data_IF_119262440947
#
_entry.id   IF_119262440947
#
_cell.length_a   1.000
_cell.length_b   1.000
_cell.length_c   1.000
_cell.angle_alpha   90.00
_cell.angle_beta   90.00
_cell.angle_gamma   90.00
#
_symmetry.space_group_name_H-M   'P 1'
#
loop_
_entity.id
_entity.type
_entity.pdbx_description
1 polymer ?
#
# COMPACT_ATOMS: atom_id res chain seq x y z
N UNK A 1 33.84 -7.89 64.28
CA UNK A 1 33.76 -6.96 63.10
C UNK A 1 32.24 -7.61 62.46
N UNK A 2 31.21 -7.32 62.32
CA UNK A 2 29.64 -7.67 61.62
C UNK A 2 29.94 -6.53 60.28
N UNK A 3 29.92 -7.60 58.77
CA UNK A 3 29.96 -6.80 57.76
C UNK A 3 27.79 -7.50 57.20
N UNK A 4 27.29 -6.08 57.76
CA UNK A 4 26.02 -6.11 56.97
C UNK A 4 25.79 -6.16 55.62
N UNK A 5 25.53 -7.05 54.97
CA UNK A 5 25.32 -7.08 53.54
C UNK A 5 23.60 -6.08 53.40
N UNK A 6 23.27 -4.68 53.18
CA UNK A 6 22.26 -4.24 52.04
C UNK A 6 21.43 -5.15 51.10
N UNK A 7 20.38 -5.88 51.14
CA UNK A 7 19.97 -6.48 49.71
C UNK A 7 19.33 -5.23 49.03
N UNK A 8 19.80 -4.46 48.11
CA UNK A 8 18.24 -3.63 46.90
C UNK A 8 17.85 -4.16 46.40
N UNK A 9 16.45 -3.98 46.60
CA UNK A 9 15.22 -4.43 45.99
C UNK A 9 14.92 -3.79 44.87
N UNK A 10 15.40 -4.31 43.77
CA UNK A 10 14.82 -3.43 42.24
C UNK A 10 13.48 -3.62 42.21
N UNK A 11 13.01 -3.06 42.41
CA UNK A 11 11.13 -3.33 41.55
C UNK A 11 11.49 -2.17 40.47
N UNK A 12 11.23 -3.60 39.60
CA UNK A 12 11.07 -3.56 38.01
C UNK A 12 9.22 -3.15 37.90
N UNK A 13 8.90 -1.87 37.39
CA UNK A 13 7.51 -1.27 37.30
C UNK A 13 7.24 -1.90 35.78
N UNK A 14 6.30 -3.45 36.01
CA UNK A 14 5.53 -3.38 34.76
C UNK A 14 5.30 -2.33 33.89
N UNK A 15 5.60 -2.34 32.46
CA UNK A 15 5.26 -1.40 31.47
C UNK A 15 3.84 -1.13 32.00
N UNK A 16 3.41 -0.08 31.94
CA UNK A 16 1.78 0.29 32.24
C UNK A 16 0.99 -1.00 30.70
N UNK A 17 -0.03 -1.43 30.26
CA UNK A 17 -0.94 -1.75 29.10
C UNK A 17 -0.77 -1.02 28.21
N UNK A 18 -0.14 -1.26 27.30
CA UNK A 18 -0.57 -0.17 26.11
C UNK A 18 -1.85 0.16 25.66
N UNK A 19 -2.34 0.80 25.55
CA UNK A 19 -3.48 1.55 25.42
C UNK A 19 -4.11 0.97 24.13
N UNK A 20 -4.96 -0.20 24.32
CA UNK A 20 -5.84 -0.43 22.95
C UNK A 20 -6.66 0.54 22.52
N UNK A 21 -6.15 1.12 21.40
CA UNK A 21 -6.65 2.19 20.57
C UNK A 21 -7.24 1.35 19.75
N UNK A 22 -8.74 1.84 20.08
CA UNK A 22 -10.14 1.30 19.57
C UNK A 22 -9.99 2.31 17.89
N UNK A 23 -10.32 1.52 17.52
CA UNK A 23 -10.22 2.16 15.92
C UNK A 23 -12.20 2.88 16.30
N UNK A 24 -12.02 4.33 15.34
CA UNK A 24 -13.49 4.77 15.79
C UNK A 24 -14.32 3.93 15.07
N UNK A 25 -15.39 3.91 16.02
CA UNK A 25 -16.78 3.28 15.42
C UNK A 25 -17.67 4.10 14.61
N UNK A 26 -17.93 3.86 13.02
CA UNK A 26 -18.50 4.21 12.11
C UNK A 26 -19.92 3.23 12.45
N UNK A 27 -21.20 4.37 12.03
CA UNK A 27 -22.55 3.91 11.75
C UNK A 27 -22.69 3.31 10.41
N UNK A 28 -23.64 2.37 10.27
CA UNK A 28 -23.86 1.76 9.24
C UNK A 28 -24.52 3.10 7.84
N UNK A 29 -25.14 4.58 8.54
CA UNK A 29 -25.36 5.32 7.74
C UNK A 29 -24.10 6.08 7.47
N UNK A 30 -22.84 7.03 8.22
CA UNK A 30 -21.70 6.85 7.38
C UNK A 30 -21.65 6.32 6.35
N UNK A 31 -21.20 4.74 6.83
CA UNK A 31 -20.80 3.81 5.57
C UNK A 31 -21.60 4.21 4.35
N UNK A 32 -22.63 3.78 4.84
CA UNK A 32 -23.67 4.07 3.24
C UNK A 32 -23.52 5.50 2.54
N UNK A 33 -23.41 6.39 3.51
CA UNK A 33 -23.19 7.77 2.68
C UNK A 33 -22.20 7.55 2.06
N UNK A 34 -20.90 6.95 2.29
CA UNK A 34 -19.39 7.31 1.69
C UNK A 34 -19.23 6.45 0.28
N UNK A 35 -20.37 5.36 0.80
CA UNK A 35 -20.46 4.36 -0.40
C UNK A 35 -21.08 5.18 -1.87
N UNK A 36 -22.44 5.45 -1.39
CA UNK A 36 -23.00 6.32 -2.48
C UNK A 36 -22.03 7.08 -2.99
N UNK A 37 -21.24 8.75 -2.43
CA UNK A 37 -20.12 9.33 -2.81
C UNK A 37 -19.03 8.48 -3.78
N UNK A 38 -18.62 7.47 -3.04
CA UNK A 38 -17.55 6.73 -4.19
C UNK A 38 -18.35 5.77 -5.41
N UNK A 39 -19.14 5.74 -5.35
CA UNK A 39 -20.10 5.03 -6.52
C UNK A 39 -20.62 6.65 -7.38
N UNK A 40 -21.12 7.47 -6.72
CA UNK A 40 -21.33 8.39 -8.16
C UNK A 40 -20.26 9.01 -8.44
N UNK A 41 -19.11 8.79 -8.13
CA UNK A 41 -18.19 8.98 -8.71
C UNK A 41 -17.55 8.75 -10.19
N UNK A 42 -17.54 7.46 -10.32
CA UNK A 42 -18.04 6.27 -11.57
C UNK A 42 -19.31 6.66 -12.16
N UNK A 43 -20.16 6.67 -11.88
CA UNK A 43 -21.42 7.69 -12.80
C UNK A 43 -21.57 8.11 -13.18
N UNK A 44 -21.11 9.62 -12.67
CA UNK A 44 -20.81 10.68 -13.14
C UNK A 44 -19.91 10.61 -14.30
N UNK A 45 -18.77 9.83 -14.44
CA UNK A 45 -17.81 9.58 -15.12
C UNK A 45 -18.36 8.80 -16.90
N UNK A 46 -19.78 8.44 -16.41
CA UNK A 46 -20.32 7.58 -17.03
C UNK A 46 -19.86 5.94 -17.66
N UNK A 47 -19.79 5.82 -16.46
CA UNK A 47 -19.64 4.12 -15.63
C UNK A 47 -20.88 3.19 -15.63
N UNK A 48 -21.23 2.42 -16.49
CA UNK A 48 -22.47 1.80 -16.41
C UNK A 48 -22.95 0.75 -15.37
N UNK A 49 -21.44 -0.02 -15.00
CA UNK A 49 -21.94 -0.69 -13.80
C UNK A 49 -20.71 -0.42 -12.31
N UNK A 50 -20.95 -0.20 -11.58
CA UNK A 50 -20.11 0.07 -10.42
C UNK A 50 -20.79 -0.33 -9.31
N UNK A 51 -20.15 -1.37 -8.76
CA UNK A 51 -20.25 -1.51 -7.23
C UNK A 51 -19.39 -1.61 -5.99
N UNK A 52 -19.74 -1.75 -5.17
CA UNK A 52 -18.86 -2.27 -3.21
C UNK A 52 -18.49 -3.41 -3.73
N UNK A 53 -17.05 -3.78 -3.77
CA UNK A 53 -16.92 -5.85 -3.85
C UNK A 53 -16.34 -5.92 -2.10
N UNK A 54 -15.53 -4.46 -1.70
CA UNK A 54 -15.36 -4.82 -0.53
C UNK A 54 -15.45 -3.27 0.32
N UNK A 55 -15.20 -2.98 1.63
CA UNK A 55 -14.88 -2.35 2.59
C UNK A 55 -13.84 -2.68 3.48
N UNK A 56 -13.29 -1.59 3.78
CA UNK A 56 -11.86 -1.79 4.79
C UNK A 56 -12.18 -1.26 5.91
N UNK A 57 -12.57 -1.84 7.37
CA UNK A 57 -13.00 -1.64 8.65
C UNK A 57 -11.98 -0.61 9.55
N UNK A 58 -10.76 -1.44 8.94
CA UNK A 58 -9.62 -0.18 9.65
C UNK A 58 -9.02 1.17 8.68
N UNK A 59 -9.27 1.15 7.84
CA UNK A 59 -9.44 3.00 6.88
C UNK A 59 -10.72 2.82 6.56
N UNK A 60 -11.58 3.59 7.78
CA UNK A 60 -12.96 4.19 7.35
C UNK A 60 -13.04 4.81 5.93
N UNK A 61 -13.93 4.46 5.27
CA UNK A 61 -14.42 4.71 4.10
C UNK A 61 -13.47 4.78 3.03
N UNK A 62 -12.70 3.45 3.00
CA UNK A 62 -12.28 3.19 2.10
C UNK A 62 -12.43 1.81 1.36
N UNK A 63 -13.23 1.78 0.47
CA UNK A 63 -13.40 0.63 -0.62
C UNK A 63 -12.55 0.22 -1.78
N UNK A 64 -13.24 -0.96 -1.69
CA UNK A 64 -12.89 -2.18 -3.70
C UNK A 64 -13.80 -1.94 -3.88
N UNK A 65 -13.73 -1.23 -5.21
CA UNK A 65 -15.11 -1.31 -6.32
C UNK A 65 -14.70 -2.24 -7.14
N UNK A 66 -15.80 -2.39 -7.93
CA UNK A 66 -15.85 -3.17 -9.33
C UNK A 66 -16.05 -2.27 -9.96
N UNK A 67 -16.34 -1.92 -11.26
CA UNK A 67 -16.24 -0.95 -12.43
C UNK A 67 -16.13 -2.02 -13.69
N UNK A 68 -17.48 -1.54 -14.48
CA UNK A 68 -17.93 -2.09 -15.85
C UNK A 68 -17.36 -4.09 -16.16
N UNK A 69 -17.69 -4.71 -14.83
CA UNK A 69 -16.87 -6.31 -15.34
C UNK A 69 -15.94 -6.40 -14.92
N UNK A 70 -14.51 -5.72 -15.05
CA UNK A 70 -13.18 -6.08 -15.41
C UNK A 70 -12.47 -5.16 -14.60
N UNK A 71 -12.45 -3.97 -13.90
CA UNK A 71 -11.92 -3.15 -13.32
C UNK A 71 -11.99 -2.77 -11.84
N UNK A 72 -10.96 -3.23 -11.30
CA UNK A 72 -11.03 -3.23 -9.90
C UNK A 72 -10.23 -1.41 -9.94
N UNK A 73 -11.21 -0.97 -9.05
CA UNK A 73 -10.68 0.56 -8.75
C UNK A 73 -10.91 0.64 -6.54
N UNK A 74 -10.00 1.09 -5.99
CA UNK A 74 -9.65 1.49 -4.89
C UNK A 74 -10.47 2.89 -4.20
N UNK A 75 -11.14 3.05 -3.85
CA UNK A 75 -11.87 4.56 -3.42
C UNK A 75 -11.51 4.82 -1.83
N UNK A 76 -11.17 5.67 -1.96
CA UNK A 76 -11.30 6.70 -0.05
C UNK A 76 -11.73 7.68 0.11
N UNK A 77 -13.01 8.08 0.91
CA UNK A 77 -13.93 8.84 0.69
C UNK A 77 -13.57 9.22 2.23
N UNK A 78 -13.17 11.23 1.79
CA UNK A 78 -12.92 11.55 3.09
C UNK A 78 -13.44 13.27 3.31
N UNK A 79 -14.24 13.31 4.42
CA UNK A 79 -15.01 14.67 4.31
C UNK A 79 -16.11 15.27 3.04
N UNK A 80 -16.81 13.71 3.23
CA UNK A 80 -17.90 13.39 2.27
C UNK A 80 -17.44 13.70 0.58
N UNK A 81 -15.85 13.47 0.49
CA UNK A 81 -15.71 13.54 -0.99
C UNK A 81 -14.58 12.14 -1.60
N UNK A 82 -14.81 11.89 -2.57
CA UNK A 82 -13.11 10.92 -2.49
C UNK A 82 -12.25 11.59 -2.78
N UNK A 83 -11.07 11.11 -2.28
CA UNK A 83 -9.61 11.64 -2.29
C UNK A 83 -9.35 11.80 -3.66
N UNK A 84 -8.49 12.70 -4.05
CA UNK A 84 -8.05 12.89 -5.65
C UNK A 84 -6.77 13.05 -5.56
N UNK A 85 -6.19 13.78 -4.70
CA UNK A 85 -4.53 13.70 -4.66
C UNK A 85 -3.77 12.70 -4.57
N UNK A 86 -2.81 12.72 -5.60
CA UNK A 86 -2.04 11.34 -6.22
C UNK A 86 -0.55 11.26 -5.54
N UNK A 87 0.45 10.81 -5.45
CA UNK A 87 1.79 10.08 -5.25
C UNK A 87 1.90 10.29 -4.34
N UNK A 88 3.37 10.14 -3.54
CA UNK A 88 3.93 9.19 -2.61
C UNK A 88 3.73 10.49 -1.54
N UNK A 89 3.43 11.65 -1.69
CA UNK A 89 3.89 12.94 -1.20
C UNK A 89 2.16 12.89 -0.13
N UNK A 90 1.31 12.67 -1.17
CA UNK A 90 -0.17 12.43 -0.52
C UNK A 90 -0.53 11.42 0.44
N UNK A 91 -0.14 10.23 0.01
CA UNK A 91 -0.10 9.00 1.05
C UNK A 91 0.84 9.70 2.28
N UNK A 92 2.05 10.09 2.30
CA UNK A 92 2.28 10.19 3.39
C UNK A 92 1.83 11.22 4.09
N UNK A 93 1.13 12.41 3.84
CA UNK A 93 0.46 13.24 4.77
C UNK A 93 -0.99 12.46 5.23
N UNK A 94 -1.23 11.62 4.39
CA UNK A 94 -2.75 10.69 4.94
C UNK A 94 -2.46 10.44 5.77
N UNK A 95 -1.36 9.19 6.05
CA UNK A 95 -1.02 8.52 6.69
C UNK A 95 -0.52 9.10 7.98
N UNK A 96 0.09 10.25 7.98
CA UNK A 96 0.13 11.46 9.01
C UNK A 96 -1.14 12.10 10.33
N UNK A 97 -2.11 11.47 9.20
CA UNK A 97 -3.58 12.43 9.39
C UNK A 97 -3.91 11.18 9.97
N UNK A 98 -3.89 10.07 9.86
CA UNK A 98 -4.42 8.82 10.14
C UNK A 98 -3.73 8.07 11.67
N UNK A 99 -2.54 9.41 12.37
CA UNK A 99 -1.84 9.14 13.81
C UNK A 99 -1.26 7.50 13.03
N UNK A 100 -0.47 7.36 11.87
CA UNK A 100 0.33 5.95 11.56
C UNK A 100 1.89 6.37 12.12
N UNK A 101 2.18 7.05 11.75
CA UNK A 101 3.64 7.55 12.35
C UNK A 101 3.81 8.00 13.98
N UNK A 102 2.44 7.42 14.43
CA UNK A 102 2.75 8.23 16.15
C UNK A 102 1.92 7.12 16.72
N UNK A 103 1.45 5.92 15.84
CA UNK A 103 1.33 4.26 16.82
C UNK A 103 0.10 3.88 16.56
N UNK A 104 -0.28 4.34 15.33
CA UNK A 104 -1.64 4.25 14.76
C UNK A 104 -0.93 2.05 13.67
N UNK A 105 -1.56 1.37 13.96
CA UNK A 105 -1.50 -0.24 13.46
C UNK A 105 -2.12 -0.16 11.60
N UNK A 106 -0.94 -0.10 11.07
CA UNK A 106 -1.26 -0.60 9.33
C UNK A 106 -0.56 -2.31 9.27
N UNK A 107 -0.95 -2.67 8.62
CA UNK A 107 -0.73 -4.25 7.66
C UNK A 107 0.83 -3.44 6.66
N UNK A 108 1.13 -4.49 5.58
CA UNK A 108 1.76 -4.55 4.64
C UNK A 108 0.11 -4.19 3.34
N UNK A 109 -0.73 -5.58 3.50
CA UNK A 109 -1.78 -5.50 2.73
C UNK A 109 -2.51 -4.29 2.39
N UNK A 110 -3.32 -3.94 3.72
CA UNK A 110 -3.64 -2.42 3.83
C UNK A 110 -2.67 -1.20 3.25
N UNK A 111 -1.46 -1.14 3.68
CA UNK A 111 -0.70 -0.32 2.91
C UNK A 111 -0.35 -0.17 1.33
N UNK A 112 -0.60 -1.51 0.75
CA UNK A 112 -0.16 -1.85 -0.59
C UNK A 112 -1.70 -1.06 -1.22
N UNK A 113 -2.94 -1.36 -0.22
CA UNK A 113 -4.48 -0.44 -0.98
C UNK A 113 -4.40 0.56 -1.11
N UNK A 114 -3.61 1.45 0.26
CA UNK A 114 -3.51 2.84 0.17
C UNK A 114 -2.82 3.15 -0.87
N UNK A 115 -1.56 2.62 -1.45
CA UNK A 115 -0.60 3.26 -2.61
C UNK A 115 -1.54 3.11 -3.13
N UNK A 116 -2.44 2.26 -3.81
CA UNK A 116 -3.29 1.95 -4.85
C UNK A 116 -4.10 3.40 -5.30
N UNK A 117 -4.82 3.52 -3.47
CA UNK A 117 -5.90 4.55 -4.42
C UNK A 117 -4.82 6.31 -4.32
N UNK A 118 -3.63 6.34 -3.77
CA UNK A 118 -2.87 7.25 -4.04
C UNK A 118 -2.25 7.17 -5.15
N UNK A 119 -2.16 6.24 -5.98
CA UNK A 119 -1.28 6.10 -7.44
C UNK A 119 0.17 6.54 -6.72
N UNK A 120 0.68 5.64 -5.52
CA UNK A 120 1.98 6.11 -4.90
C UNK A 120 3.65 5.26 -5.04
N UNK A 121 2.84 4.32 -6.35
CA UNK A 121 3.92 3.24 -6.75
C UNK A 121 5.73 4.29 -7.24
N UNK A 122 6.64 3.02 -7.10
CA UNK A 122 7.63 3.77 -7.31
C UNK A 122 7.66 4.05 -8.74
N UNK A 123 8.80 5.27 -9.37
CA UNK A 123 8.44 5.99 -10.31
C UNK A 123 9.43 5.22 -11.41
N UNK A 124 8.77 4.50 -12.04
CA UNK A 124 9.41 3.43 -13.27
C UNK A 124 9.66 4.05 -14.19
N UNK A 125 10.53 4.72 -14.59
CA UNK A 125 10.94 5.88 -15.96
C UNK A 125 11.34 4.44 -16.91
N UNK A 126 10.95 4.22 -18.26
CA UNK A 126 11.15 3.81 -19.30
C UNK A 126 10.88 2.52 -19.96
N UNK A 127 9.25 2.16 -19.79
CA UNK A 127 8.76 1.39 -20.70
C UNK A 127 7.58 1.92 -21.46
N UNK A 128 8.11 2.45 -22.62
CA UNK A 128 6.83 2.93 -23.40
C UNK A 128 5.99 1.74 -23.67
N UNK A 129 4.42 2.45 -23.62
CA UNK A 129 3.37 1.42 -24.14
C UNK A 129 2.63 0.89 -22.47
N UNK A 130 2.93 0.80 -21.55
CA UNK A 130 2.42 0.43 -20.54
C UNK A 130 1.60 1.54 -19.73
N UNK A 131 0.07 1.40 -19.59
CA UNK A 131 -0.93 2.29 -19.09
C UNK A 131 -1.26 1.90 -17.78
N UNK A 132 -0.07 0.67 -17.52
CA UNK A 132 -0.99 0.69 -16.01
C UNK A 132 0.08 0.31 -14.69
N UNK A 133 -0.12 1.35 -13.72
CA UNK A 133 0.97 0.63 -12.74
C UNK A 133 0.73 -0.32 -12.10
N UNK A 134 -0.29 -1.29 -12.29
CA UNK A 134 -0.99 -2.69 -11.84
C UNK A 134 -0.33 -3.67 -12.50
N UNK A 135 0.26 -3.48 -13.73
CA UNK A 135 0.92 -4.88 -14.21
C UNK A 135 2.36 -4.89 -13.95
N UNK A 136 1.99 -4.33 -12.19
CA UNK A 136 3.65 -4.30 -11.20
C UNK A 136 3.13 -5.22 -10.54
N UNK A 137 3.60 -6.71 -10.45
CA UNK A 137 3.29 -7.95 -8.90
C UNK A 137 3.94 -7.24 -8.37
N UNK A 138 3.87 -6.44 -7.58
CA UNK A 138 4.47 -5.98 -6.07
C UNK A 138 3.58 -7.37 -5.33
N UNK A 139 3.99 -8.66 -5.33
CA UNK A 139 3.20 -9.90 -5.17
C UNK A 139 2.60 -10.22 -4.26
N UNK A 140 1.19 -10.85 -4.53
CA UNK A 140 0.52 -10.70 -3.03
C UNK A 140 -0.30 -12.08 -3.72
N UNK A 141 -0.58 -12.38 -5.01
CA UNK A 141 -1.14 -13.42 -5.71
C UNK A 141 -0.73 -14.61 -6.87
N UNK A 142 0.02 -13.37 -7.75
CA UNK A 142 0.05 -14.34 -9.31
C UNK A 142 1.67 -15.00 -9.37
N UNK A 143 2.50 -14.44 -8.55
CA UNK A 143 3.87 -15.04 -8.56
C UNK A 143 4.74 -15.46 -7.43
N UNK A 144 4.46 -17.07 -6.95
CA UNK A 144 5.31 -17.44 -5.64
C UNK A 144 6.81 -17.10 -5.83
N UNK A 145 7.42 -16.74 -6.90
CA UNK A 145 9.17 -16.75 -6.69
C UNK A 145 9.27 -14.82 -6.27
N UNK A 146 8.35 -13.90 -6.24
CA UNK A 146 9.00 -12.91 -5.33
C UNK A 146 8.87 -12.93 -4.65
N UNK A 147 9.83 -12.23 -3.26
CA UNK A 147 9.68 -12.22 -2.06
C UNK A 147 8.38 -11.02 -1.51
N UNK A 148 7.43 -11.81 -0.42
CA UNK A 148 6.35 -10.87 -0.15
C UNK A 148 6.90 -9.62 0.16
N UNK A 149 5.84 -8.10 0.02
CA UNK A 149 5.98 -6.93 0.20
C UNK A 149 6.61 -6.88 1.79
N UNK A 150 7.68 -6.01 2.29
CA UNK A 150 7.89 -5.84 3.41
C UNK A 150 7.44 -4.27 3.98
N UNK A 151 6.75 -4.71 5.43
CA UNK A 151 6.59 -3.39 5.87
C UNK A 151 7.84 -3.58 7.65
N UNK A 152 8.23 -2.39 7.22
CA UNK A 152 9.30 -1.85 8.89
C UNK A 152 9.34 -0.72 9.61
N UNK A 153 9.09 -0.50 10.77
CA UNK A 153 8.41 0.32 11.36
C UNK A 153 9.32 0.76 12.69
N UNK A 154 9.73 1.96 12.38
CA UNK A 154 10.22 2.56 13.35
C UNK A 154 9.09 3.95 13.99
N UNK A 155 10.00 4.39 15.16
CA UNK A 155 9.45 5.50 15.63
C UNK A 155 9.37 6.88 14.33
N UNK A 156 8.17 7.10 13.89
CA UNK A 156 8.38 8.47 13.31
C UNK A 156 8.24 8.02 11.82
N UNK A 157 8.86 6.62 11.64
CA UNK A 157 9.08 6.20 10.20
C UNK A 157 8.52 4.61 10.10
N UNK A 158 8.10 5.08 8.63
CA UNK A 158 7.73 3.57 7.92
C UNK A 158 8.46 3.45 6.65
N UNK A 159 9.11 2.23 6.97
CA UNK A 159 9.69 1.92 5.62
C UNK A 159 9.03 0.72 4.34
N UNK A 160 8.94 0.42 3.44
CA UNK A 160 7.66 -0.33 2.10
C UNK A 160 9.16 -0.88 1.49
N UNK A 161 9.31 -2.10 1.92
CA UNK A 161 10.02 -2.88 0.61
C UNK A 161 8.92 -3.24 -0.59
N UNK A 162 9.07 -2.94 -1.53
CA UNK A 162 8.72 -3.73 -2.38
C UNK A 162 9.33 -4.58 -3.92
N UNK A 163 9.23 -5.77 -4.23
CA UNK A 163 10.13 -6.25 -4.99
C UNK A 163 9.61 -6.64 -6.69
N UNK A 164 9.65 -6.11 -7.55
CA UNK A 164 9.52 -5.39 -8.91
C UNK A 164 10.03 -6.46 -9.89
N UNK A 165 9.00 -6.95 -10.92
CA UNK A 165 9.26 -7.59 -11.92
C UNK A 165 8.46 -6.58 -12.53
N UNK A 166 9.43 -6.53 -14.31
CA UNK A 166 8.88 -6.14 -15.13
C UNK A 166 8.74 -6.65 -16.46
N UNK A 167 7.22 -7.01 -17.01
CA UNK A 167 7.49 -7.13 -18.12
C UNK A 167 8.95 -7.10 -19.37
N UNK A 168 9.52 -7.64 -20.60
CA UNK A 168 10.61 -7.55 -20.88
C UNK A 168 9.96 -7.05 -22.12
N UNK A 169 10.37 -5.64 -21.90
CA UNK A 169 9.53 -4.97 -23.39
C UNK A 169 10.00 -5.10 -24.60
N UNK A 170 10.86 -6.25 -24.97
CA UNK A 170 11.84 -6.72 -26.12
C UNK A 170 10.82 -7.99 -26.68
N UNK A 171 10.08 -8.58 -25.95
CA UNK A 171 8.80 -9.60 -26.38
C UNK A 171 7.56 -9.01 -26.16
N UNK A 172 7.51 -7.84 -26.13
CA UNK A 172 5.68 -7.67 -25.78
C UNK A 172 5.02 -7.50 -27.50
N UNK A 173 5.62 -7.86 -28.27
CA UNK A 173 5.23 -8.11 -29.39
C UNK A 173 4.50 -9.57 -29.43
N UNK A 174 4.75 -10.27 -28.69
CA UNK A 174 4.48 -11.35 -28.81
C UNK A 174 2.88 -12.08 -27.89
N UNK A 175 2.73 -10.72 -27.54
CA UNK A 175 1.27 -10.68 -26.92
C UNK A 175 0.05 -11.01 -27.99
N UNK A 176 0.17 -10.50 -28.92
CA UNK A 176 -0.67 -10.29 -29.99
C UNK A 176 -0.48 -11.31 -31.50
N UNK A 177 0.83 -12.27 -31.71
CA UNK A 177 0.95 -12.98 -32.45
C UNK A 177 0.58 -14.66 -32.27
N UNK A 178 0.13 -15.27 -32.91
CA UNK A 178 -0.23 -16.80 -33.01
C UNK A 178 1.11 -18.07 -32.85
N UNK A 179 2.19 -17.55 -31.80
CA UNK A 179 2.62 -18.12 -31.64
C UNK A 179 2.64 -18.73 -30.52
N UNK A 180 3.43 -20.12 -29.99
CA UNK A 180 3.38 -20.90 -28.92
C UNK A 180 4.19 -20.40 -27.73
N UNK A 181 3.41 -20.35 -26.33
CA UNK A 181 3.30 -19.49 -25.45
C UNK A 181 4.72 -19.59 -24.57
N UNK A 182 6.11 -19.25 -24.84
CA UNK A 182 6.73 -18.67 -24.28
C UNK A 182 6.28 -17.42 -23.70
N UNK A 183 5.48 -17.08 -22.31
CA UNK A 183 4.83 -16.47 -22.18
C UNK A 183 5.33 -15.55 -21.75
N UNK A 184 5.24 -14.20 -21.76
CA UNK A 184 5.81 -12.91 -21.27
C UNK A 184 6.84 -13.09 -20.14
N UNK A 185 8.36 -12.95 -20.44
CA UNK A 185 9.07 -13.30 -19.67
C UNK A 185 9.40 -11.73 -18.60
N UNK A 186 8.59 -12.02 -16.96
CA UNK A 186 9.07 -11.16 -15.91
C UNK A 186 10.29 -10.95 -15.63
N UNK A 187 11.28 -9.80 -16.24
CA UNK A 187 12.84 -9.77 -15.39
C UNK A 187 12.57 -9.32 -14.52
N UNK A 188 13.26 -9.45 -13.07
CA UNK A 188 13.51 -9.17 -12.11
C UNK A 188 14.24 -7.58 -12.32
N UNK A 189 13.60 -6.64 -11.55
CA UNK A 189 13.68 -5.10 -12.14
C UNK A 189 14.51 -4.43 -10.43
N UNK A 190 14.06 -5.02 -9.75
CA UNK A 190 14.80 -4.59 -8.70
C UNK A 190 14.16 -4.66 -7.47
N UNK A 191 14.75 -4.12 -6.11
CA UNK A 191 13.89 -3.63 -5.10
C UNK A 191 14.06 -2.36 -5.00
N UNK A 192 12.60 -2.18 -4.25
CA UNK A 192 11.83 -0.64 -4.32
C UNK A 192 11.86 -0.60 -2.37
N UNK A 193 12.49 0.80 -2.15
CA UNK A 193 12.13 1.12 -1.06
C UNK A 193 11.35 2.47 -0.61
N UNK A 194 10.32 2.36 -0.34
CA UNK A 194 9.25 3.82 -0.01
C UNK A 194 9.78 3.81 1.62
N UNK A 195 10.40 5.27 1.31
CA UNK A 195 10.72 5.49 3.34
C UNK A 195 10.13 6.99 3.38
N UNK A 196 8.40 6.46 3.99
CA UNK A 196 7.99 7.45 4.87
C UNK A 196 8.43 8.14 6.02
N UNK A 197 8.42 9.32 6.64
CA UNK A 197 8.29 9.88 7.67
C UNK A 197 7.77 10.81 8.30
N UNK A 198 7.33 10.95 9.32
CA UNK A 198 6.96 11.91 10.39
C UNK A 198 7.07 13.35 9.46
N UNK A 199 6.01 14.28 8.83
CA UNK A 199 6.80 15.71 8.76
C UNK A 199 7.76 15.68 7.22
N UNK A 200 8.12 14.58 7.00
CA UNK A 200 9.53 14.93 5.33
C UNK A 200 8.47 14.38 4.31
N UNK A 201 8.70 14.69 3.41
CA UNK A 201 8.65 14.16 2.26
C UNK A 201 9.46 12.93 1.92
N UNK A 202 8.07 12.04 1.41
CA UNK A 202 8.25 10.31 1.30
C UNK A 202 9.65 10.18 -0.18
N UNK A 203 10.48 9.37 0.01
CA UNK A 203 11.17 9.14 -0.82
C UNK A 203 11.27 7.20 -1.32
N UNK A 204 11.54 7.59 -2.61
CA UNK A 204 11.54 5.78 -3.57
C UNK A 204 13.11 6.00 -3.85
N UNK A 205 13.43 4.92 -3.33
CA UNK A 205 14.85 4.52 -3.62
C UNK A 205 15.35 3.23 -3.96
N UNK A 206 15.10 2.92 -5.24
CA UNK A 206 16.14 1.62 -6.13
C UNK A 206 17.17 0.87 -5.26
N UNK A 207 16.98 -0.16 -4.87
CA UNK A 207 18.48 -1.20 -4.78
C UNK A 207 18.17 -2.38 -6.02
N UNK A 208 19.40 -1.95 -6.54
CA UNK A 208 19.07 -2.95 -7.70
C UNK A 208 20.55 -3.70 -7.36
N UNK A 209 19.96 -5.56 -7.16
CA UNK A 209 20.39 -6.26 -7.08
C UNK A 209 21.93 -6.58 -7.77
N UNK A 210 22.77 -6.42 -7.39
CA UNK A 210 24.04 -6.01 -8.26
C UNK A 210 24.16 -7.88 -8.75
N UNK A 211 23.69 -8.71 -9.11
CA UNK A 211 23.43 -9.80 -10.05
C UNK A 211 23.07 -10.13 -11.05
N UNK A 212 24.16 -9.94 -11.97
CA UNK A 212 24.11 -10.45 -13.11
C UNK A 212 25.59 -11.08 -13.18
N UNK A 213 26.53 -11.52 -12.84
CA UNK A 213 27.38 -12.02 -13.15
C UNK A 213 27.11 -13.26 -14.14
N UNK A 214 27.92 -12.94 -15.39
CA UNK A 214 27.74 -13.39 -16.95
C UNK A 214 27.64 -15.23 -16.72
#
# INVERSE_FOLDING_TARGET
MSLVAAAIVVWTAAAPPTPVVTAPSYTEAEWRAAEAVALGHYRERGHAHVEVAERFPRWPFLFRLFVDESWRAYELVSRGRVVSERGAVALGQHLDLDGVFTGAPVTVSELLEIIHVFDAWPPVVGIPGYPDPTAYAAGNELDSELPPPELQREPGTLRVVLHYRLLDPRRSEDLFGDGPPDGPRLMEVGRWELLLRHKKAPVWTESRSSRVRR
#
